data_IF_854092751409
#
_entry.id   IF_854092751409
#
_cell.length_a   1.000
_cell.length_b   1.000
_cell.length_c   1.000
_cell.angle_alpha   90.00
_cell.angle_beta   90.00
_cell.angle_gamma   90.00
#
_symmetry.space_group_name_H-M   'P 1'
#
loop_
_entity.id
_entity.type
_entity.pdbx_description
1 polymer ?
#
# COMPACT_ATOMS: atom_id res chain seq x y z
N UNK A 1 -37.27 44.53 22.94
CA UNK A 1 -36.57 43.45 22.47
C UNK A 1 -37.05 41.55 23.51
N UNK A 2 -37.56 41.10 22.50
CA UNK A 2 -38.45 39.89 23.41
C UNK A 2 -36.89 38.92 23.14
N UNK A 3 -36.43 38.49 24.17
CA UNK A 3 -35.14 37.25 24.28
C UNK A 3 -36.41 36.16 24.39
N UNK A 4 -35.62 35.17 23.29
CA UNK A 4 -36.00 34.37 22.88
C UNK A 4 -36.14 33.08 24.31
N UNK A 5 -36.98 32.46 24.63
CA UNK A 5 -37.44 31.44 25.46
C UNK A 5 -36.37 30.21 25.23
N UNK A 6 -35.89 30.09 26.83
CA UNK A 6 -34.60 29.10 27.18
C UNK A 6 -34.97 27.98 26.26
N UNK A 7 -36.43 27.23 25.89
CA UNK A 7 -36.79 25.97 25.54
C UNK A 7 -36.20 26.38 23.54
N UNK A 8 -36.86 27.60 23.25
CA UNK A 8 -36.44 27.85 21.81
C UNK A 8 -34.75 27.66 21.44
N UNK A 9 -34.55 28.45 22.38
CA UNK A 9 -32.61 28.28 22.58
C UNK A 9 -32.28 26.83 22.61
N UNK A 10 -32.64 25.98 23.28
CA UNK A 10 -32.39 24.26 23.45
C UNK A 10 -32.78 24.07 21.89
N UNK A 11 -33.87 24.09 21.93
CA UNK A 11 -34.23 23.54 20.23
C UNK A 11 -33.65 24.09 19.09
N UNK A 12 -33.40 25.18 18.90
CA UNK A 12 -32.30 26.12 18.16
C UNK A 12 -30.68 25.19 18.28
N UNK A 13 -30.28 25.09 19.23
CA UNK A 13 -28.59 24.12 19.54
C UNK A 13 -28.76 22.91 18.84
N UNK A 14 -29.88 22.44 19.37
CA UNK A 14 -30.18 20.74 18.94
C UNK A 14 -30.08 20.55 17.69
N UNK A 15 -31.15 21.28 16.65
CA UNK A 15 -31.15 21.77 15.08
C UNK A 15 -29.87 21.65 14.47
N UNK A 16 -29.21 22.65 15.15
CA UNK A 16 -27.46 23.39 14.22
C UNK A 16 -27.10 22.22 14.99
N UNK A 17 -26.14 21.39 15.49
CA UNK A 17 -26.04 20.24 16.33
C UNK A 17 -26.01 18.77 15.18
N UNK A 18 -27.26 18.61 15.10
CA UNK A 18 -27.65 17.52 14.30
C UNK A 18 -27.30 17.87 12.47
N UNK A 19 -27.88 19.32 12.16
CA UNK A 19 -27.29 19.96 11.00
C UNK A 19 -25.79 19.71 10.76
N UNK A 20 -24.97 20.03 11.90
CA UNK A 20 -23.72 19.90 11.31
C UNK A 20 -23.05 18.49 11.52
N UNK A 21 -23.50 18.06 12.44
CA UNK A 21 -23.37 16.23 12.05
C UNK A 21 -23.57 16.11 10.80
N UNK A 22 -24.86 15.91 10.27
CA UNK A 22 -25.23 15.05 8.96
C UNK A 22 -24.47 15.88 7.71
N UNK A 23 -24.05 17.55 7.91
CA UNK A 23 -23.49 18.62 6.86
C UNK A 23 -21.53 17.47 7.02
N UNK A 24 -21.28 17.25 8.32
CA UNK A 24 -20.05 16.72 8.16
C UNK A 24 -20.01 15.22 7.88
N UNK A 25 -20.90 14.39 8.35
CA UNK A 25 -21.44 12.77 7.79
C UNK A 25 -21.32 13.39 6.46
N UNK A 26 -21.80 13.78 5.66
CA UNK A 26 -22.18 14.07 4.23
C UNK A 26 -20.75 14.08 3.33
N UNK A 27 -19.98 15.41 4.48
CA UNK A 27 -18.34 15.54 3.28
C UNK A 27 -17.51 14.20 3.82
N UNK A 28 -17.78 13.53 5.28
CA UNK A 28 -16.93 12.67 5.27
C UNK A 28 -17.26 11.49 3.78
N UNK A 29 -18.45 10.84 3.75
CA UNK A 29 -18.85 10.17 3.16
C UNK A 29 -18.25 10.67 1.25
N UNK A 30 -18.37 12.04 0.83
CA UNK A 30 -17.95 12.50 -0.22
C UNK A 30 -16.70 12.22 -0.45
N UNK A 31 -15.53 12.67 0.32
CA UNK A 31 -14.22 12.03 0.66
C UNK A 31 -14.05 10.80 0.44
N UNK A 32 -14.45 10.01 0.56
CA UNK A 32 -14.18 8.30 0.84
C UNK A 32 -14.69 7.98 -0.29
N UNK A 33 -15.34 8.19 -1.44
CA UNK A 33 -16.08 8.31 -1.96
C UNK A 33 -15.14 8.39 -2.98
N UNK A 34 -14.25 9.54 -3.27
CA UNK A 34 -13.31 10.10 -4.13
C UNK A 34 -12.05 9.04 -3.75
N UNK A 35 -11.90 8.93 -2.17
CA UNK A 35 -10.91 7.75 -2.19
C UNK A 35 -10.61 6.32 -2.40
N UNK A 36 -12.53 5.47 -2.52
CA UNK A 36 -12.67 4.82 -3.23
C UNK A 36 -12.52 4.63 -4.93
N UNK A 37 -12.82 5.72 -5.35
CA UNK A 37 -12.28 5.76 -7.02
C UNK A 37 -11.00 6.18 -7.18
N UNK A 38 -10.43 6.84 -6.46
CA UNK A 38 -8.65 6.53 -6.60
C UNK A 38 -8.71 5.07 -6.66
N UNK A 39 -8.46 4.40 -5.34
CA UNK A 39 -8.42 3.39 -5.55
C UNK A 39 -8.45 2.01 -6.11
N UNK A 40 -10.10 2.31 -6.92
CA UNK A 40 -10.12 1.03 -8.00
C UNK A 40 -9.15 1.18 -9.27
N UNK A 41 -8.73 2.50 -9.56
CA UNK A 41 -7.50 2.87 -10.37
C UNK A 41 -6.46 1.83 -10.13
N UNK A 42 -5.93 1.55 -8.92
CA UNK A 42 -4.55 0.78 -8.53
C UNK A 42 -5.10 -0.84 -8.74
N UNK A 43 -6.28 -0.84 -8.35
CA UNK A 43 -6.61 -2.26 -8.12
C UNK A 43 -6.85 -3.20 -9.91
N UNK A 44 -6.09 -3.86 -10.52
CA UNK A 44 -6.46 -4.56 -11.11
C UNK A 44 -7.91 -5.23 -11.53
N UNK A 45 -8.68 -5.02 -12.56
CA UNK A 45 -9.98 -5.58 -13.17
C UNK A 45 -10.20 -7.22 -12.47
N UNK A 46 -10.88 -7.77 -11.84
CA UNK A 46 -11.51 -8.86 -11.64
C UNK A 46 -12.73 -9.71 -12.29
N UNK A 47 -12.32 -10.41 -12.97
CA UNK A 47 -13.39 -10.80 -13.70
C UNK A 47 -13.85 -12.16 -12.77
N UNK A 48 -15.41 -12.69 -13.23
CA UNK A 48 -15.98 -13.58 -12.83
C UNK A 48 -14.96 -14.99 -12.90
N UNK A 49 -15.39 -16.01 -11.78
CA UNK A 49 -14.68 -17.17 -11.69
C UNK A 49 -14.28 -17.81 -13.00
N UNK A 50 -15.74 -17.96 -13.42
CA UNK A 50 -16.07 -18.98 -14.82
C UNK A 50 -15.34 -18.60 -16.03
N UNK A 51 -14.75 -16.68 -15.78
CA UNK A 51 -14.05 -16.47 -16.99
C UNK A 51 -13.14 -15.56 -16.49
N UNK A 52 -11.92 -15.93 -15.46
CA UNK A 52 -10.76 -15.98 -15.25
C UNK A 52 -9.78 -15.83 -15.76
N UNK A 53 -8.60 -14.76 -16.22
CA UNK A 53 -8.01 -14.84 -17.04
C UNK A 53 -6.74 -14.03 -15.85
N UNK A 54 -5.17 -14.54 -16.20
CA UNK A 54 -4.66 -14.30 -15.13
C UNK A 54 -4.29 -12.61 -16.14
N UNK A 55 -4.95 -11.41 -14.89
CA UNK A 55 -4.23 -10.32 -15.96
C UNK A 55 -3.13 -9.91 -14.85
N UNK A 56 -2.06 -8.59 -15.43
CA UNK A 56 -0.94 -8.40 -14.51
C UNK A 56 -1.24 -8.13 -13.18
N UNK A 57 -0.92 -8.02 -12.41
CA UNK A 57 -0.90 -7.76 -10.62
C UNK A 57 -0.98 -6.31 -10.42
N UNK A 58 0.33 -5.52 -11.34
CA UNK A 58 0.49 -3.71 -11.49
C UNK A 58 -0.16 -3.09 -12.39
N UNK A 59 -1.50 -3.78 -12.46
CA UNK A 59 -2.10 -2.54 -14.12
C UNK A 59 -2.33 -1.61 -13.86
N UNK A 60 -3.00 -1.67 -12.90
CA UNK A 60 -3.03 -0.05 -11.79
C UNK A 60 -2.13 0.87 -11.68
N UNK A 61 -0.77 0.63 -11.67
CA UNK A 61 0.40 0.70 -11.11
C UNK A 61 1.42 1.14 -12.64
N UNK A 62 0.75 0.82 -13.59
CA UNK A 62 1.68 0.09 -14.50
C UNK A 62 1.87 2.07 -15.62
N UNK A 63 1.58 2.94 -15.16
CA UNK A 63 1.95 4.86 -15.57
C UNK A 63 2.67 4.69 -14.36
N UNK A 64 3.45 4.39 -13.52
CA UNK A 64 4.72 4.94 -12.68
C UNK A 64 5.95 3.91 -13.37
N UNK A 65 7.23 5.02 -13.08
CA UNK A 65 8.52 4.05 -12.86
C UNK A 65 8.38 3.13 -11.72
N UNK A 66 9.23 2.00 -12.05
CA UNK A 66 9.46 0.79 -11.10
C UNK A 66 9.83 1.19 -10.16
N UNK A 67 10.48 2.44 -9.75
CA UNK A 67 11.15 2.64 -8.47
C UNK A 67 9.81 3.17 -7.43
N UNK A 68 8.95 4.02 -8.30
CA UNK A 68 7.53 4.71 -7.58
C UNK A 68 6.97 4.08 -6.96
N UNK A 69 6.85 2.65 -7.98
CA UNK A 69 5.47 1.77 -7.70
C UNK A 69 5.93 1.07 -6.55
N UNK A 70 7.25 0.37 -6.76
CA UNK A 70 7.90 -0.46 -5.29
C UNK A 70 7.76 0.63 -4.26
N UNK A 71 8.26 1.79 -4.10
CA UNK A 71 7.83 2.33 -2.76
C UNK A 71 6.57 2.96 -2.35
N UNK A 72 5.60 3.16 -3.10
CA UNK A 72 4.23 2.80 -2.77
C UNK A 72 4.05 1.64 -1.90
N UNK A 73 4.39 0.25 -2.65
CA UNK A 73 4.13 -0.66 -1.76
C UNK A 73 4.71 -1.08 -0.65
N UNK A 74 5.85 -0.66 -0.53
CA UNK A 74 7.11 -1.14 0.40
C UNK A 74 6.68 -0.04 1.50
N UNK A 75 5.84 1.08 1.53
CA UNK A 75 5.21 2.34 1.92
C UNK A 75 3.88 1.44 3.03
N UNK A 76 3.24 0.22 2.33
CA UNK A 76 1.96 -0.14 2.94
C UNK A 76 1.80 -1.37 3.26
N UNK A 77 2.97 -2.13 2.98
CA UNK A 77 2.92 -3.72 2.93
C UNK A 77 4.16 -4.37 2.94
N UNK A 78 4.56 -5.21 3.96
CA UNK A 78 6.36 -5.90 4.09
C UNK A 78 5.86 -6.88 2.75
N UNK A 79 6.51 -6.08 1.78
CA UNK A 79 7.16 -6.70 0.24
C UNK A 79 7.87 -6.05 -0.28
N UNK A 80 8.74 -6.40 -0.95
CA UNK A 80 9.51 -5.94 -1.96
C UNK A 80 9.20 -6.32 -3.65
N UNK A 81 9.93 -5.45 -4.43
CA UNK A 81 9.93 -5.76 -5.57
C UNK A 81 11.16 -6.29 -5.99
N UNK A 82 12.31 -5.78 -5.47
CA UNK A 82 13.71 -5.85 -5.85
C UNK A 82 14.21 -7.67 -4.92
N UNK A 83 15.23 -8.25 -5.79
CA UNK A 83 15.88 -9.09 -5.18
C UNK A 83 16.64 -8.54 -3.89
N UNK A 84 16.86 -9.38 -2.69
CA UNK A 84 17.57 -9.59 -1.46
C UNK A 84 18.91 -9.05 -2.07
N UNK A 85 19.39 -8.11 -1.06
CA UNK A 85 21.22 -7.62 -1.24
C UNK A 85 21.82 -8.88 -1.55
N UNK A 86 21.61 -10.10 -0.12
CA UNK A 86 21.97 -11.50 -0.46
C UNK A 86 22.71 -11.94 -1.30
N UNK A 87 21.24 -12.16 -2.20
CA UNK A 87 21.07 -12.08 -3.59
C UNK A 87 22.04 -11.89 -4.60
N UNK A 88 22.29 -10.56 -4.83
CA UNK A 88 23.84 -9.45 -5.94
C UNK A 88 25.03 -10.34 -5.10
N UNK A 89 24.71 -10.17 -3.40
CA UNK A 89 26.50 -10.45 -2.88
C UNK A 89 26.81 -11.80 -3.14
N UNK A 90 25.62 -12.97 -3.11
CA UNK A 90 25.99 -14.12 -4.07
C UNK A 90 26.61 -14.20 -4.96
N UNK A 91 25.91 -13.52 -6.25
CA UNK A 91 25.88 -13.40 -7.86
C UNK A 91 27.56 -13.15 -7.87
N UNK A 92 28.19 -11.80 -6.63
CA UNK A 92 29.25 -11.27 -7.07
C UNK A 92 30.57 -11.92 -6.57
N UNK A 93 29.87 -12.83 -5.86
CA UNK A 93 31.35 -13.94 -5.00
C UNK A 93 31.68 -15.26 -6.00
N UNK A 94 30.48 -15.35 -6.44
CA UNK A 94 30.62 -16.75 -7.80
C UNK A 94 31.38 -15.82 -9.08
N UNK A 95 31.39 -14.76 -9.14
CA UNK A 95 31.87 -13.63 -10.69
C UNK A 95 30.27 -14.44 -11.59
N UNK A 96 29.46 -14.09 -11.20
CA UNK A 96 28.18 -14.26 -12.30
C UNK A 96 28.30 -12.55 -13.28
N UNK A 97 28.07 -11.68 -11.69
CA UNK A 97 28.38 -10.41 -12.10
C UNK A 97 29.78 -10.12 -12.00
N UNK A 98 29.96 -9.01 -12.31
CA UNK A 98 31.64 -7.96 -12.68
C UNK A 98 31.14 -6.75 -11.75
N UNK A 99 32.31 -6.40 -11.26
CA UNK A 99 32.77 -4.72 -11.46
C UNK A 99 32.27 -3.96 -12.32
N UNK A 100 32.47 -4.36 -13.93
CA UNK A 100 31.93 -3.61 -15.14
C UNK A 100 30.64 -3.92 -15.20
N UNK A 101 29.69 -5.03 -14.47
CA UNK A 101 28.10 -5.00 -14.74
C UNK A 101 27.99 -3.98 -13.74
N UNK A 102 28.36 -3.79 -12.33
CA UNK A 102 28.23 -2.87 -11.66
C UNK A 102 28.17 -1.34 -11.96
N UNK A 103 29.52 -1.11 -12.21
CA UNK A 103 29.79 -0.08 -13.32
C UNK A 103 28.64 0.34 -14.24
N UNK A 104 28.38 -0.26 -15.50
CA UNK A 104 27.79 0.02 -16.52
C UNK A 104 26.12 -0.80 -16.00
N UNK A 105 25.48 -0.76 -14.57
CA UNK A 105 24.34 -0.31 -14.36
C UNK A 105 24.20 0.75 -13.39
N UNK A 106 25.04 1.06 -12.60
CA UNK A 106 25.26 2.45 -12.01
C UNK A 106 25.76 3.75 -12.79
N UNK A 107 25.85 3.34 -13.92
CA UNK A 107 26.28 4.45 -15.24
C UNK A 107 24.45 4.78 -15.99
N UNK A 108 24.23 3.89 -15.93
CA UNK A 108 22.67 4.16 -16.81
C UNK A 108 21.77 4.12 -15.59
N UNK A 109 21.84 4.16 -14.34
CA UNK A 109 20.70 4.67 -13.09
C UNK A 109 21.25 6.23 -12.59
N UNK A 110 22.43 6.85 -12.72
CA UNK A 110 22.91 8.01 -12.99
C UNK A 110 22.15 8.74 -14.37
N UNK A 111 22.28 8.14 -15.06
CA UNK A 111 21.40 8.89 -16.24
C UNK A 111 19.83 8.92 -16.04
N UNK A 112 19.21 8.09 -15.75
CA UNK A 112 17.55 7.42 -15.42
C UNK A 112 17.33 8.73 -14.08
N UNK A 113 18.50 8.68 -13.01
CA UNK A 113 17.76 8.97 -11.58
C UNK A 113 18.73 9.59 -11.48
N UNK A 114 19.53 10.92 -11.89
CA UNK A 114 20.36 11.80 -11.71
C UNK A 114 20.59 11.99 -10.13
N UNK A 115 19.15 12.43 -9.58
CA UNK A 115 18.65 12.92 -7.77
C UNK A 115 19.15 11.66 -6.84
N UNK A 116 19.06 10.77 -7.13
CA UNK A 116 19.61 9.69 -6.18
C UNK A 116 20.84 8.93 -6.62
N UNK A 117 21.46 9.05 -7.91
CA UNK A 117 23.03 8.48 -7.83
C UNK A 117 24.12 8.91 -8.34
N UNK A 118 23.85 10.34 -9.14
CA UNK A 118 25.11 11.32 -9.37
C UNK A 118 26.14 11.18 -8.55
N UNK A 119 26.29 11.37 -7.24
CA UNK A 119 27.44 11.23 -6.04
C UNK A 119 27.80 10.11 -6.14
N UNK A 120 27.17 8.75 -6.66
CA UNK A 120 27.95 7.08 -5.96
C UNK A 120 28.65 7.03 -7.13
N UNK A 121 29.92 5.87 -6.59
CA UNK A 121 30.86 5.69 -7.21
C UNK A 121 30.67 3.71 -7.58
N UNK A 122 31.35 3.24 -8.52
CA UNK A 122 31.28 1.84 -8.49
C UNK A 122 31.66 0.96 -7.33
N UNK A 123 32.90 1.63 -6.66
CA UNK A 123 33.56 1.30 -5.29
C UNK A 123 32.40 1.26 -4.02
N UNK A 124 31.19 2.17 -4.31
CA UNK A 124 30.66 2.59 -3.01
C UNK A 124 29.29 1.48 -2.87
N UNK A 125 29.39 1.14 -4.51
CA UNK A 125 28.03 0.37 -4.68
C UNK A 125 28.58 -1.16 -4.31
N UNK A 126 30.12 -1.80 -4.61
CA UNK A 126 30.48 -3.02 -4.63
C UNK A 126 30.90 -3.39 -2.41
N UNK A 127 31.14 -2.20 -2.10
CA UNK A 127 31.17 -1.79 -0.31
C UNK A 127 29.70 -2.19 -0.15
N UNK A 128 28.88 -1.63 -0.57
CA UNK A 128 26.81 -1.79 -0.20
C UNK A 128 26.36 -3.32 -0.29
N UNK A 129 27.33 -3.96 -0.77
CA UNK A 129 26.76 -5.49 -1.65
C UNK A 129 27.61 -6.23 -1.06
N UNK A 130 28.78 -6.01 -0.58
CA UNK A 130 29.66 -7.05 0.09
C UNK A 130 29.56 -6.95 1.96
N UNK A 131 28.46 -5.31 2.21
CA UNK A 131 28.44 -5.60 3.68
C UNK A 131 26.76 -6.35 3.72
N UNK A 132 26.06 -6.41 3.08
CA UNK A 132 24.67 -6.91 3.00
C UNK A 132 24.56 -7.88 4.53
N UNK A 133 24.18 -7.29 5.24
CA UNK A 133 23.88 -8.12 6.67
C UNK A 133 22.04 -7.95 6.30
N UNK A 134 21.99 -9.67 6.69
CA UNK A 134 20.58 -9.49 6.95
C UNK A 134 19.43 -8.64 5.99
N UNK A 135 18.20 -9.31 6.51
CA UNK A 135 16.69 -9.10 5.66
C UNK A 135 16.31 -7.18 6.42
N UNK A 136 16.68 -6.70 4.94
CA UNK A 136 15.98 -4.97 5.16
C UNK A 136 14.71 -4.90 6.05
N UNK A 137 14.94 -4.17 6.95
CA UNK A 137 14.03 -4.14 8.06
C UNK A 137 12.98 -3.18 7.34
N UNK A 138 11.81 -3.52 7.60
CA UNK A 138 10.13 -3.47 7.32
C UNK A 138 10.36 -1.86 6.88
N UNK A 139 9.94 -1.64 5.56
CA UNK A 139 9.81 -0.10 5.00
C UNK A 139 8.53 0.82 4.85
N UNK A 140 8.00 -0.21 5.88
CA UNK A 140 6.68 -0.37 5.97
C UNK A 140 6.01 1.35 7.12
N UNK A 141 5.70 1.93 6.61
CA UNK A 141 5.08 3.53 7.12
C UNK A 141 3.89 3.27 7.53
N UNK A 142 3.04 2.57 7.14
CA UNK A 142 1.45 2.44 7.41
C UNK A 142 0.94 1.34 8.27
N UNK A 143 0.38 1.58 9.15
CA UNK A 143 -0.29 0.25 9.98
C UNK A 143 -1.61 0.61 9.78
N UNK A 144 -2.94 -0.58 10.22
CA UNK A 144 -3.89 -0.28 10.74
C UNK A 144 -3.83 0.18 11.64
N UNK A 145 -5.17 0.55 12.57
CA UNK A 145 -5.32 0.30 13.82
C UNK A 145 -5.36 -0.81 14.17
N UNK A 146 -5.99 -1.81 13.84
CA UNK A 146 -5.94 -3.40 14.47
C UNK A 146 -4.88 -4.29 14.69
N UNK A 147 -3.49 -4.09 13.43
CA UNK A 147 -2.14 -4.03 13.50
C UNK A 147 -1.15 -3.31 14.93
N UNK A 148 -1.85 -2.12 15.30
CA UNK A 148 -1.04 -1.27 16.18
C UNK A 148 -1.91 -2.20 17.65
N UNK A 149 -3.31 -2.54 17.45
CA UNK A 149 -3.94 -3.38 18.76
C UNK A 149 -2.85 -4.68 18.87
N UNK A 150 -2.88 -5.08 18.02
CA UNK A 150 -1.95 -6.76 18.59
C UNK A 150 -0.22 -6.30 18.92
N UNK A 151 0.05 -5.24 18.03
CA UNK A 151 1.60 -5.28 18.40
C UNK A 151 0.93 -4.80 20.60
N UNK A 152 0.70 -4.34 20.64
CA UNK A 152 0.31 -3.73 21.53
C UNK A 152 -0.10 -4.60 22.80
N UNK A 153 -1.02 -5.60 22.52
CA UNK A 153 -1.88 -6.20 23.14
C UNK A 153 -1.35 -7.99 23.14
N UNK A 154 -0.79 -8.32 22.42
CA UNK A 154 -0.37 -9.43 21.81
C UNK A 154 -1.70 -10.30 20.82
N UNK A 155 -2.71 -9.24 20.43
CA UNK A 155 -3.89 -10.14 19.90
C UNK A 155 -3.67 -10.75 18.49
N UNK A 156 -4.90 -11.04 17.85
CA UNK A 156 -4.61 -11.58 16.78
C UNK A 156 -5.97 -10.47 15.24
N UNK A 157 -6.15 -9.59 16.54
CA UNK A 157 -7.48 -8.69 15.19
C UNK A 157 -7.35 -8.63 14.26
N UNK A 158 -6.22 -8.63 13.18
CA UNK A 158 -5.88 -8.33 12.05
C UNK A 158 -6.45 -9.68 11.18
N UNK A 159 -6.12 -10.49 11.85
CA UNK A 159 -6.51 -11.93 11.12
C UNK A 159 -7.91 -12.13 11.17
N UNK A 160 -8.51 -11.75 12.61
CA UNK A 160 -9.88 -11.97 12.34
C UNK A 160 -11.03 -10.89 11.75
N UNK A 161 -10.35 -9.50 11.70
CA UNK A 161 -10.99 -8.73 10.67
C UNK A 161 -10.63 -9.08 9.14
N UNK A 162 -9.72 -9.53 8.76
CA UNK A 162 -9.38 -9.84 7.99
C UNK A 162 -10.49 -10.89 7.04
N UNK A 163 -10.43 -12.42 7.83
CA UNK A 163 -11.00 -13.20 7.68
C UNK A 163 -12.61 -13.26 7.36
N UNK A 164 -13.24 -12.72 8.58
CA UNK A 164 -14.32 -12.16 8.63
C UNK A 164 -15.07 -11.31 7.26
N UNK A 165 -14.27 -10.43 7.09
CA UNK A 165 -14.64 -9.38 6.10
C UNK A 165 -14.58 -10.53 4.56
N UNK A 166 -13.25 -10.92 4.53
CA UNK A 166 -12.63 -12.26 3.07
C UNK A 166 -14.10 -12.88 3.01
N UNK A 167 -14.74 -13.75 4.30
CA UNK A 167 -15.50 -14.75 4.27
C UNK A 167 -17.42 -14.31 4.07
N UNK A 168 -17.66 -12.86 4.48
CA UNK A 168 -18.90 -12.02 3.85
C UNK A 168 -18.66 -11.44 2.27
N UNK A 169 -17.46 -11.49 1.74
CA UNK A 169 -17.37 -10.63 0.52
C UNK A 169 -17.60 -11.88 -0.39
N UNK A 170 -16.81 -13.16 0.18
CA UNK A 170 -16.58 -14.31 -0.90
C UNK A 170 -18.14 -15.07 -1.20
N UNK A 171 -19.03 -14.98 0.30
CA UNK A 171 -20.24 -15.53 0.06
C UNK A 171 -21.43 -14.65 -0.64
N UNK A 172 -21.16 -12.70 -0.32
CA UNK A 172 -21.40 -12.31 -1.33
C UNK A 172 -21.63 -12.48 -2.80
N UNK A 173 -20.56 -12.36 -3.35
CA UNK A 173 -19.80 -12.51 -4.73
C UNK A 173 -19.81 -13.78 -5.14
N UNK A 174 -19.89 -14.57 -4.31
CA UNK A 174 -19.96 -16.31 -5.08
C UNK A 174 -20.58 -16.44 -5.92
N UNK A 175 -22.23 -16.15 -5.96
CA UNK A 175 -23.34 -16.05 -6.98
C UNK A 175 -23.81 -17.57 -7.11
N UNK A 176 -23.23 -18.30 -6.05
CA UNK A 176 -23.39 -19.84 -6.25
C UNK A 176 -22.27 -20.39 -7.08
N UNK A 177 -20.95 -19.67 -8.23
CA UNK A 177 -19.90 -19.94 -8.20
C UNK A 177 -19.12 -21.21 -7.83
N UNK A 178 -18.84 -21.30 -6.71
CA UNK A 178 -18.18 -22.78 -6.21
C UNK A 178 -19.03 -23.63 -5.34
N UNK A 179 -20.13 -24.02 -6.02
CA UNK A 179 -21.23 -24.92 -5.67
C UNK A 179 -20.44 -26.15 -6.20
N UNK A 180 -19.80 -26.82 -6.30
CA UNK A 180 -19.12 -28.05 -7.05
C UNK A 180 -20.53 -29.26 -7.04
N UNK A 181 -20.47 -29.50 -8.36
CA UNK A 181 -21.83 -30.48 -8.86
C UNK A 181 -21.00 -31.53 -9.07
#
# INVERSE_FOLDING_TARGET
MSELSFDEQLANTEMNATALITSRQQSDYSRLTEILEELQEVVPPLWPLRDYVAVNPFLGLSGKTFLDARRLLCGVRDCDLLMPRDYFQSLLENGEITEDDISRALEQCQREYPDHYADLKTGDMIDRIANASGNSESERDIQTIAEVVDQHRGSTWQSHIVNDISRCVAAHYDEGQAVWQ
#
